data_IF_590998841862
#
_entry.id   IF_590998841862
#
_cell.length_a   1.000
_cell.length_b   1.000
_cell.length_c   1.000
_cell.angle_alpha   90.00
_cell.angle_beta   90.00
_cell.angle_gamma   90.00
#
_symmetry.space_group_name_H-M   'P 1'
#
loop_
_entity.id
_entity.type
_entity.pdbx_description
1 polymer ?
#
# COMPACT_ATOMS: atom_id res chain seq x y z
N UNK A 1 19.19 11.12 -5.80
CA UNK A 1 17.55 11.18 -6.59
C UNK A 1 17.24 10.06 -7.16
N UNK A 2 15.95 9.61 -6.44
CA UNK A 2 15.69 8.26 -7.21
C UNK A 2 15.03 8.22 -8.40
N UNK A 3 15.25 7.05 -9.23
CA UNK A 3 15.04 6.90 -10.50
C UNK A 3 14.10 5.36 -10.67
N UNK A 4 13.12 5.64 -11.07
CA UNK A 4 11.93 4.30 -11.47
C UNK A 4 11.96 3.90 -12.81
N UNK A 5 12.44 3.02 -13.64
CA UNK A 5 12.83 3.11 -14.61
C UNK A 5 14.00 4.08 -15.12
N UNK A 6 13.20 4.94 -16.26
CA UNK A 6 14.13 5.48 -16.57
C UNK A 6 13.06 6.86 -16.32
N UNK A 7 12.65 6.89 -15.38
CA UNK A 7 11.73 8.53 -14.84
C UNK A 7 12.71 8.63 -13.78
N UNK A 8 12.80 10.00 -13.75
CA UNK A 8 13.24 10.65 -12.27
C UNK A 8 11.80 11.22 -11.08
N UNK A 9 11.81 10.64 -9.82
CA UNK A 9 11.13 11.43 -9.16
C UNK A 9 11.66 12.73 -8.77
N UNK A 10 10.45 13.61 -9.13
CA UNK A 10 10.56 15.13 -8.73
C UNK A 10 10.71 15.21 -7.16
N UNK A 11 9.77 14.76 -6.82
CA UNK A 11 9.46 15.15 -5.27
C UNK A 11 9.26 13.48 -4.71
N UNK A 12 9.92 13.75 -3.54
CA UNK A 12 10.94 12.64 -2.94
C UNK A 12 9.44 11.69 -1.88
N UNK A 13 8.23 11.62 -2.55
CA UNK A 13 7.38 11.25 -2.08
C UNK A 13 6.72 10.24 -2.43
N UNK A 14 6.16 9.00 -2.17
CA UNK A 14 4.89 8.03 -2.80
C UNK A 14 3.44 7.76 -2.14
N UNK A 15 2.63 7.74 -2.66
CA UNK A 15 1.39 7.86 -2.06
C UNK A 15 1.45 6.24 -1.91
N UNK A 16 0.88 5.76 -0.77
CA UNK A 16 0.83 4.70 -0.23
C UNK A 16 -0.73 3.99 -0.69
N UNK A 17 -0.12 2.74 -1.59
CA UNK A 17 -1.68 2.19 -1.93
C UNK A 17 -2.56 1.50 -0.94
N UNK A 18 -3.60 2.00 -0.98
CA UNK A 18 -4.80 1.87 -0.06
C UNK A 18 -6.12 1.37 -1.09
N UNK A 19 -6.42 0.25 -0.35
CA UNK A 19 -7.10 -0.98 -0.97
C UNK A 19 -8.60 -1.09 0.33
N UNK A 20 -9.93 -0.98 -0.16
CA UNK A 20 -10.35 -1.47 -1.64
C UNK A 20 -10.53 0.55 -1.99
N UNK A 21 -10.34 0.47 -3.54
CA UNK A 21 -11.21 1.48 -4.06
C UNK A 21 -10.69 2.93 -3.38
N UNK A 22 -9.87 3.10 -2.20
CA UNK A 22 -9.19 4.56 -1.69
C UNK A 22 -8.20 4.90 -2.60
N UNK A 23 -7.23 4.39 -3.14
CA UNK A 23 -6.87 4.51 -4.57
C UNK A 23 -6.67 3.73 -5.49
N UNK A 24 -7.58 4.51 -6.48
CA UNK A 24 -7.65 4.07 -7.64
C UNK A 24 -6.27 5.42 -8.83
N UNK A 25 -7.00 6.08 -9.85
CA UNK A 25 -6.79 6.11 -10.72
C UNK A 25 -6.39 7.84 -10.74
N UNK A 26 -7.64 8.55 -9.95
CA UNK A 26 -7.75 9.40 -9.13
C UNK A 26 -6.34 9.95 -8.80
N UNK A 27 -6.66 9.54 -7.48
CA UNK A 27 -5.49 9.90 -6.48
C UNK A 27 -4.45 9.37 -7.27
N UNK A 28 -3.82 8.69 -7.73
CA UNK A 28 -2.21 7.71 -7.82
C UNK A 28 -2.17 8.99 -9.36
N UNK A 29 -2.87 9.15 -10.01
CA UNK A 29 -3.36 9.90 -11.37
C UNK A 29 -2.19 11.53 -11.09
N UNK A 30 -3.09 11.89 -9.85
CA UNK A 30 -2.69 13.60 -9.10
C UNK A 30 -1.83 13.36 -8.56
N UNK A 31 -0.94 12.42 -7.81
CA UNK A 31 -0.08 12.49 -6.76
C UNK A 31 1.08 12.60 -7.77
N UNK A 32 1.54 11.61 -9.21
CA UNK A 32 1.93 11.29 -10.12
C UNK A 32 2.11 12.80 -10.66
N UNK A 33 1.39 13.80 -10.92
CA UNK A 33 1.22 14.66 -11.92
C UNK A 33 1.60 15.94 -10.93
N UNK A 34 1.86 15.74 -9.51
CA UNK A 34 2.77 16.82 -9.16
C UNK A 34 4.19 16.40 -8.64
N UNK A 35 3.95 15.33 -9.15
CA UNK A 35 6.04 15.09 -9.04
C UNK A 35 6.44 13.93 -7.98
N UNK A 36 5.33 13.55 -7.41
CA UNK A 36 5.42 12.24 -6.56
C UNK A 36 5.30 11.20 -7.49
N UNK A 37 5.33 9.79 -6.53
CA UNK A 37 5.00 8.71 -7.19
C UNK A 37 3.59 7.91 -6.62
N UNK A 38 2.51 8.24 -7.14
CA UNK A 38 1.34 7.29 -7.66
C UNK A 38 1.13 6.15 -7.62
N UNK A 39 0.53 5.43 -6.46
CA UNK A 39 0.46 4.03 -6.22
C UNK A 39 -1.13 3.65 -6.32
N UNK A 40 -1.62 2.91 -7.53
CA UNK A 40 -2.80 1.91 -7.81
C UNK A 40 -2.92 0.90 -6.48
N UNK A 41 -3.74 0.54 -5.68
CA UNK A 41 -3.93 -0.48 -5.26
C UNK A 41 -5.04 -1.63 -5.95
N UNK A 42 -4.42 -3.13 -5.72
CA UNK A 42 -4.69 -4.01 -6.84
C UNK A 42 -5.57 -4.86 -5.79
N UNK A 43 -5.97 -4.27 -4.37
CA UNK A 43 -7.00 -4.52 -3.93
C UNK A 43 -8.61 -4.82 -4.14
N UNK A 44 -9.14 -6.02 -4.43
CA UNK A 44 -10.28 -6.09 -5.57
C UNK A 44 -10.82 -4.58 -6.20
N UNK A 45 -9.59 -4.36 -7.19
CA UNK A 45 -9.64 -3.04 -7.87
C UNK A 45 -10.61 -3.51 -8.89
N UNK A 46 -11.64 -4.41 -9.14
CA UNK A 46 -12.94 -4.28 -9.75
C UNK A 46 -14.08 -4.10 -9.32
N UNK A 47 -14.08 -3.47 -7.93
CA UNK A 47 -15.03 -3.87 -7.03
C UNK A 47 -16.47 -3.25 -8.35
N UNK A 48 -16.07 -2.22 -8.60
CA UNK A 48 -17.80 -1.48 -9.56
C UNK A 48 -17.59 -1.98 -10.69
N UNK A 49 -17.05 -3.05 -11.36
CA UNK A 49 -16.98 -3.73 -12.53
C UNK A 49 -18.56 -4.60 -12.37
N UNK A 50 -19.49 -4.34 -13.22
CA UNK A 50 -21.08 -4.67 -12.78
C UNK A 50 -21.02 -6.44 -13.25
N UNK A 51 -19.91 -7.37 -13.53
CA UNK A 51 -20.03 -8.31 -13.14
C UNK A 51 -18.86 -9.35 -12.46
N UNK A 52 -18.68 -8.27 -11.05
CA UNK A 52 -17.70 -8.34 -9.98
C UNK A 52 -17.80 -9.17 -9.34
N UNK A 53 -19.43 -9.56 -9.07
CA UNK A 53 -20.03 -10.37 -8.29
C UNK A 53 -19.95 -11.67 -8.84
N UNK A 54 -20.10 -11.27 -10.21
CA UNK A 54 -20.14 -13.10 -10.64
C UNK A 54 -18.92 -13.58 -11.18
N UNK A 55 -17.85 -13.01 -11.68
CA UNK A 55 -16.39 -13.69 -11.51
C UNK A 55 -15.70 -12.00 -11.12
N UNK A 56 -14.97 -12.23 -9.77
CA UNK A 56 -14.38 -11.01 -8.92
C UNK A 56 -12.83 -11.27 -9.16
N UNK A 57 -12.21 -12.48 -10.07
CA UNK A 57 -10.93 -12.08 -10.82
C UNK A 57 -11.23 -11.86 -12.05
N UNK A 58 -12.00 -12.30 -12.54
CA UNK A 58 -12.13 -11.48 -14.50
C UNK A 58 -11.97 -10.06 -14.35
N UNK A 59 -13.24 -9.62 -13.34
CA UNK A 59 -13.11 -8.12 -13.05
C UNK A 59 -12.19 -7.28 -12.81
N UNK A 60 -11.42 -7.89 -11.69
CA UNK A 60 -10.44 -7.60 -11.45
C UNK A 60 -9.05 -6.90 -12.08
N UNK A 61 -8.82 -8.57 -13.32
CA UNK A 61 -7.77 -8.01 -14.42
C UNK A 61 -8.44 -7.09 -15.30
N UNK A 62 -9.75 -7.05 -15.98
CA UNK A 62 -9.91 -5.89 -16.37
C UNK A 62 -9.87 -4.71 -15.71
N UNK A 63 -10.02 -4.04 -14.63
CA UNK A 63 -9.51 -3.49 -13.84
C UNK A 63 -8.30 -2.49 -13.72
N UNK A 64 -7.09 -3.75 -13.29
CA UNK A 64 -6.16 -3.46 -13.22
C UNK A 64 -5.61 -2.40 -15.00
N UNK A 65 -5.71 -3.00 -16.09
CA UNK A 65 -5.78 -2.22 -16.86
C UNK A 65 -6.13 -1.17 -16.88
N UNK A 66 -7.70 -0.73 -16.67
CA UNK A 66 -8.63 0.50 -17.05
C UNK A 66 -8.21 1.36 -16.27
N UNK A 67 -7.98 0.78 -15.10
CA UNK A 67 -7.62 2.00 -13.80
C UNK A 67 -6.39 2.98 -14.22
N UNK A 68 -5.39 1.64 -14.22
CA UNK A 68 -3.64 2.16 -15.01
C UNK A 68 -4.20 3.04 -15.96
N UNK A 69 -4.52 2.90 -17.35
CA UNK A 69 -4.72 3.98 -18.26
C UNK A 69 -5.72 4.93 -17.84
N UNK A 70 -6.59 5.15 -16.84
CA UNK A 70 -7.06 6.60 -16.51
C UNK A 70 -6.16 7.04 -15.92
N UNK A 71 -5.20 6.75 -15.16
CA UNK A 71 -4.40 7.58 -14.28
C UNK A 71 -2.94 7.94 -15.28
N UNK A 72 -2.72 7.18 -15.92
CA UNK A 72 -2.05 7.52 -17.23
C UNK A 72 -2.22 8.82 -18.39
N UNK A 73 -4.10 8.48 -18.34
CA UNK A 73 -4.36 10.23 -18.67
C UNK A 73 -4.00 10.79 -17.96
N UNK A 74 -4.11 11.39 -16.67
CA UNK A 74 -3.95 12.03 -15.69
C UNK A 74 -2.72 12.89 -15.45
N UNK A 75 -1.77 11.57 -15.86
CA UNK A 75 -0.45 11.86 -15.86
C UNK A 75 0.50 11.20 -16.88
N UNK A 76 0.41 11.44 -17.67
CA UNK A 76 1.57 10.84 -19.13
C UNK A 76 2.69 10.24 -18.76
N UNK A 77 3.31 11.53 -17.97
CA UNK A 77 4.68 11.11 -17.86
C UNK A 77 5.20 10.68 -16.28
N UNK A 78 4.52 10.82 -15.80
CA UNK A 78 4.36 10.66 -14.28
C UNK A 78 4.77 9.26 -13.97
N UNK A 79 4.91 8.99 -12.74
CA UNK A 79 5.40 7.93 -12.15
C UNK A 79 4.39 7.41 -11.35
N UNK A 80 3.91 5.77 -11.62
CA UNK A 80 2.58 5.39 -11.65
C UNK A 80 2.80 3.61 -10.94
N UNK A 81 2.53 3.61 -10.04
CA UNK A 81 2.79 1.76 -9.55
C UNK A 81 1.65 1.44 -9.50
N UNK A 82 1.63 0.05 -9.27
CA UNK A 82 0.77 -0.55 -8.18
C UNK A 82 1.24 -1.34 -6.62
N UNK A 83 0.24 -1.70 -5.86
CA UNK A 83 0.44 -2.13 -4.33
C UNK A 83 -0.63 -3.36 -4.60
N UNK A 84 0.46 -4.89 -4.24
CA UNK A 84 -0.26 -6.04 -4.71
C UNK A 84 0.06 -7.11 -3.59
N UNK A 85 -0.76 -7.32 -2.74
CA UNK A 85 -0.61 -7.90 -1.59
C UNK A 85 -0.28 -9.49 -2.12
N UNK A 86 0.51 -10.17 -1.35
CA UNK A 86 1.15 -11.57 -1.28
C UNK A 86 0.31 -12.48 -0.91
N UNK A 87 -0.68 -11.98 -0.30
CA UNK A 87 -1.55 -12.77 0.60
C UNK A 87 -3.17 -12.84 -0.54
N UNK A 88 -2.79 -12.24 -1.77
CA UNK A 88 -3.81 -12.26 -2.33
C UNK A 88 -3.83 -13.78 -2.83
N UNK A 89 -5.13 -14.28 -3.09
CA UNK A 89 -5.88 -15.58 -4.50
C UNK A 89 -4.88 -15.82 -5.52
N UNK A 90 -4.61 -14.44 -6.17
CA UNK A 90 -4.36 -14.38 -7.71
C UNK A 90 -3.13 -13.28 -7.89
N UNK A 91 -1.97 -13.43 -6.70
CA UNK A 91 -1.32 -12.38 -6.58
C UNK A 91 -0.38 -12.54 -8.00
N UNK A 92 -0.15 -14.01 -8.63
CA UNK A 92 0.75 -14.25 -9.55
C UNK A 92 0.05 -12.83 -10.50
N UNK A 93 -1.28 -13.65 -11.19
CA UNK A 93 -2.29 -13.25 -12.10
C UNK A 93 -2.12 -11.70 -12.08
N UNK A 94 -2.56 -11.02 -11.05
CA UNK A 94 -2.54 -9.37 -10.38
C UNK A 94 -1.08 -8.76 -10.71
N UNK A 95 -0.02 -9.52 -10.54
CA UNK A 95 1.17 -8.76 -11.02
C UNK A 95 1.49 -8.76 -12.71
N UNK A 96 1.50 -10.11 -13.02
CA UNK A 96 1.77 -10.22 -14.38
C UNK A 96 0.43 -9.01 -14.99
N UNK A 97 -0.84 -8.83 -14.94
CA UNK A 97 -1.24 -7.77 -14.83
C UNK A 97 -1.10 -6.34 -15.14
N UNK A 98 -0.41 -6.22 -13.40
CA UNK A 98 0.22 -4.99 -13.66
C UNK A 98 1.13 -4.54 -14.36
N UNK A 99 1.61 -5.55 -14.90
CA UNK A 99 3.71 -5.83 -15.79
C UNK A 99 2.87 -5.35 -17.16
N UNK A 100 2.03 -5.99 -17.36
CA UNK A 100 1.31 -6.20 -19.03
C UNK A 100 0.74 -4.39 -19.08
N UNK A 101 -0.08 -3.89 -18.57
CA UNK A 101 -0.55 -2.79 -18.08
C UNK A 101 0.62 -1.47 -18.38
N UNK A 102 1.38 -1.94 -18.22
CA UNK A 102 2.62 -1.07 -18.42
C UNK A 102 3.19 -0.09 -17.02
N UNK A 103 3.09 -0.80 -16.07
CA UNK A 103 3.41 -0.11 -14.44
C UNK A 103 4.76 0.16 -14.63
N UNK A 104 5.30 1.51 -13.66
CA UNK A 104 6.34 1.79 -13.68
C UNK A 104 7.39 1.04 -12.15
N UNK A 105 6.20 0.73 -11.22
CA UNK A 105 6.80 0.21 -9.80
C UNK A 105 5.91 -0.83 -9.66
N UNK A 106 6.52 -2.07 -8.96
CA UNK A 106 5.52 -2.87 -8.06
C UNK A 106 5.62 -2.68 -6.88
N UNK A 107 4.94 -2.31 -5.59
CA UNK A 107 4.98 -2.11 -4.49
C UNK A 107 4.16 -3.28 -3.86
N UNK A 108 5.32 -4.62 -3.36
CA UNK A 108 4.99 -5.92 -2.88
C UNK A 108 4.93 -6.05 -1.09
N UNK A 109 3.68 -6.55 -0.34
CA UNK A 109 3.81 -6.70 0.85
C UNK A 109 2.44 -7.21 1.42
N UNK A 110 2.05 -7.20 2.88
CA UNK A 110 1.41 -8.41 3.49
C UNK A 110 1.86 -9.69 3.06
N UNK A 111 2.74 -9.65 3.29
CA UNK A 111 3.84 -11.15 3.13
C UNK A 111 5.32 -11.20 2.44
N UNK A 112 6.17 -12.24 2.44
CA UNK A 112 7.40 -11.72 1.51
C UNK A 112 7.36 -12.53 0.41
N UNK A 113 7.68 -11.36 -0.71
CA UNK A 113 7.17 -11.32 -1.98
C UNK A 113 8.35 -11.94 -2.91
N UNK A 114 8.56 -13.47 -2.14
CA UNK A 114 9.99 -14.21 -2.64
C UNK A 114 10.10 -14.18 -4.09
N UNK A 115 9.12 -14.57 -4.92
CA UNK A 115 8.84 -15.07 -6.15
C UNK A 115 8.59 -14.01 -7.20
N UNK A 116 8.89 -12.68 -6.81
CA UNK A 116 8.41 -11.56 -7.54
C UNK A 116 9.14 -11.19 -8.75
N UNK A 117 10.35 -11.67 -8.41
CA UNK A 117 10.96 -11.37 -10.05
C UNK A 117 10.53 -12.23 -10.96
N UNK A 118 10.47 -13.54 -10.19
CA UNK A 118 10.47 -14.56 -11.05
C UNK A 118 9.06 -14.49 -11.90
N UNK A 119 7.97 -13.72 -11.43
CA UNK A 119 6.93 -13.58 -12.14
C UNK A 119 7.12 -12.41 -12.91
N UNK A 120 7.15 -11.40 -12.78
CA UNK A 120 8.06 -10.80 -13.48
C UNK A 120 8.22 -10.52 -14.86
N UNK A 121 9.88 -11.21 -14.38
CA UNK A 121 10.66 -11.92 -15.30
C UNK A 121 9.72 -12.44 -16.98
N UNK A 122 9.20 -13.52 -16.43
CA UNK A 122 8.35 -14.29 -17.15
C UNK A 122 7.00 -13.03 -17.92
N UNK A 123 6.75 -12.53 -16.95
CA UNK A 123 5.85 -11.50 -17.78
C UNK A 123 6.13 -10.81 -18.74
N UNK A 124 7.29 -10.52 -18.71
CA UNK A 124 8.10 -9.67 -19.41
C UNK A 124 8.89 -10.38 -20.68
N UNK A 125 8.88 -11.42 -20.52
CA UNK A 125 9.32 -12.70 -21.38
C UNK A 125 7.55 -12.47 -23.21
N UNK A 126 6.91 -12.55 -23.19
CA UNK A 126 5.57 -12.11 -23.43
C UNK A 126 5.42 -10.82 -23.97
N UNK A 127 6.39 -9.69 -23.83
CA UNK A 127 6.25 -8.11 -23.62
C UNK A 127 6.96 -8.04 -25.05
N UNK A 128 6.83 -6.79 -25.69
CA UNK A 128 8.04 -5.82 -26.46
C UNK A 128 9.37 -5.56 -25.66
N UNK A 129 10.13 -6.50 -26.49
CA UNK A 129 11.47 -6.22 -25.69
C UNK A 129 12.43 -4.85 -25.41
N UNK A 130 11.75 -3.77 -26.36
CA UNK A 130 12.25 -2.22 -25.70
C UNK A 130 11.56 -1.71 -24.64
N UNK A 131 10.31 -2.31 -23.74
CA UNK A 131 9.98 -2.17 -22.42
C UNK A 131 10.71 -2.40 -21.74
N UNK A 132 10.68 -1.61 -20.66
CA UNK A 132 11.51 -1.88 -19.38
C UNK A 132 10.46 -2.32 -18.71
N UNK A 133 11.27 -3.41 -17.85
CA UNK A 133 10.59 -4.34 -16.54
C UNK A 133 10.24 -3.18 -15.23
N UNK A 134 9.39 -3.19 -14.58
CA UNK A 134 8.76 -2.32 -13.54
C UNK A 134 10.04 -2.09 -12.46
N UNK A 135 10.36 -2.28 -11.65
CA UNK A 135 11.03 -1.36 -10.50
C UNK A 135 10.30 -1.95 -9.30
N UNK A 136 10.80 -3.03 -8.72
CA UNK A 136 10.42 -3.72 -7.66
C UNK A 136 11.39 -3.68 -6.01
N UNK A 137 9.74 -3.54 -5.28
CA UNK A 137 9.78 -2.85 -3.91
C UNK A 137 9.29 -4.30 -2.93
N UNK A 138 9.83 -4.26 -2.15
CA UNK A 138 9.29 -5.26 -1.07
C UNK A 138 9.17 -4.34 -0.17
N UNK A 139 7.82 -4.27 1.18
CA UNK A 139 7.44 -4.02 1.96
C UNK A 139 8.11 -4.86 2.70
N UNK A 140 9.07 -4.12 3.64
CA UNK A 140 9.40 -4.87 4.96
C UNK A 140 9.53 -4.23 6.21
N UNK A 141 9.26 -4.51 7.47
CA UNK A 141 9.06 -3.81 9.05
C UNK A 141 9.96 -4.04 9.64
N UNK A 142 10.82 -4.69 9.47
CA UNK A 142 12.27 -5.51 10.22
C UNK A 142 13.25 -5.70 9.75
N UNK A 143 14.41 -5.30 10.36
CA UNK A 143 15.84 -5.78 9.80
C UNK A 143 15.90 -7.56 8.97
N UNK A 144 15.03 -8.21 10.50
CA UNK A 144 14.85 -9.18 9.70
C UNK A 144 14.16 -9.78 8.50
N UNK A 145 13.15 -9.21 8.26
CA UNK A 145 12.26 -9.33 7.45
C UNK A 145 13.07 -8.81 5.74
N UNK A 146 13.91 -8.13 5.91
CA UNK A 146 14.81 -7.07 4.71
C UNK A 146 15.62 -8.56 4.89
N UNK A 147 16.40 -8.90 5.73
CA UNK A 147 17.50 -10.23 5.08
C UNK A 147 17.02 -10.91 4.93
N UNK A 148 15.78 -11.46 5.18
CA UNK A 148 15.05 -12.85 4.32
C UNK A 148 14.99 -12.51 2.75
N UNK A 149 14.27 -11.22 2.58
CA UNK A 149 13.61 -11.17 1.13
C UNK A 149 15.00 -10.97 0.54
N UNK A 150 16.22 -10.01 0.82
CA UNK A 150 17.53 -9.19 -0.18
C UNK A 150 18.16 -11.17 0.12
N UNK A 151 18.27 -11.86 0.61
CA UNK A 151 19.07 -13.26 0.80
C UNK A 151 18.42 -14.14 -0.04
N UNK A 152 17.22 -14.14 -0.46
CA UNK A 152 16.15 -14.75 -1.24
C UNK A 152 16.45 -14.23 -2.67
N UNK A 153 16.02 -13.33 -3.04
CA UNK A 153 16.32 -12.70 -4.00
C UNK A 153 18.10 -13.08 -5.08
N UNK A 154 18.34 -12.62 -4.01
CA UNK A 154 20.15 -12.88 -4.33
C UNK A 154 20.09 -14.03 -4.76
N UNK A 155 20.03 -15.30 -3.88
CA UNK A 155 20.35 -16.41 -4.09
C UNK A 155 19.47 -17.43 -5.11
N UNK A 156 17.99 -16.77 -5.21
CA UNK A 156 16.88 -17.61 -6.19
C UNK A 156 17.25 -17.17 -7.67
N UNK A 157 17.28 -15.55 -7.93
CA UNK A 157 17.06 -14.55 -8.85
C UNK A 157 18.30 -13.78 -9.22
N UNK A 158 19.44 -13.86 -8.80
CA UNK A 158 20.30 -13.20 -8.58
C UNK A 158 20.22 -11.92 -9.05
N UNK A 159 19.29 -11.25 -8.13
CA UNK A 159 18.59 -9.61 -8.06
C UNK A 159 18.85 -9.39 -6.94
N UNK A 160 18.52 -7.95 -6.78
CA UNK A 160 18.31 -7.26 -5.28
C UNK A 160 16.80 -6.75 -5.21
N UNK A 161 16.37 -5.66 -4.62
CA UNK A 161 15.21 -4.48 -5.22
C UNK A 161 15.89 -3.76 -5.65
N UNK A 162 15.31 -2.62 -6.31
CA UNK A 162 15.34 -1.45 -6.89
C UNK A 162 15.13 -0.54 -5.88
N UNK A 163 14.01 -0.60 -4.86
CA UNK A 163 14.07 0.29 -3.95
C UNK A 163 13.28 -0.44 -2.74
N UNK A 164 13.45 -0.15 -1.29
CA UNK A 164 12.36 -0.56 -0.65
C UNK A 164 11.16 0.32 0.42
N UNK A 165 10.49 -0.14 0.95
CA UNK A 165 9.47 0.28 1.62
C UNK A 165 9.83 0.07 3.21
N UNK A 166 10.12 0.77 4.20
CA UNK A 166 10.15 0.71 5.15
C UNK A 166 8.74 1.22 5.92
N UNK A 167 8.12 0.12 6.43
CA UNK A 167 6.70 0.39 6.90
C UNK A 167 6.75 0.48 8.48
N UNK A 168 6.52 1.37 9.07
CA UNK A 168 6.50 1.39 10.66
C UNK A 168 5.41 1.44 11.01
N UNK A 169 5.63 1.02 12.94
CA UNK A 169 4.23 0.60 13.39
C UNK A 169 3.20 1.46 13.52
N UNK A 170 3.52 2.47 12.98
CA UNK A 170 2.37 3.97 12.82
C UNK A 170 1.73 3.89 11.64
N UNK A 171 1.55 2.41 10.84
CA UNK A 171 0.96 2.71 9.45
C UNK A 171 -0.49 2.56 9.71
N UNK A 172 -1.14 2.38 8.78
CA UNK A 172 -2.42 1.78 9.19
C UNK A 172 -2.70 0.73 7.89
N UNK A 173 -4.13 0.56 7.80
CA UNK A 173 -4.76 -1.14 7.56
C UNK A 173 -4.01 -1.96 8.11
N UNK A 174 -3.09 -3.41 7.50
CA UNK A 174 -2.61 -4.39 8.12
C UNK A 174 -1.31 -4.00 8.38
N UNK A 175 -1.08 -4.61 9.65
CA UNK A 175 0.47 -3.89 10.48
C UNK A 175 1.58 -5.43 10.44
N UNK A 176 2.54 -5.07 9.32
CA UNK A 176 3.48 -5.99 9.75
C UNK A 176 4.35 -6.82 10.97
N UNK A 177 3.21 -6.49 11.85
CA UNK A 177 3.88 -6.21 13.41
C UNK A 177 2.75 -7.38 14.19
N UNK A 178 2.99 -8.14 14.80
CA UNK A 178 2.15 -8.97 16.00
C UNK A 178 1.38 -7.45 16.86
N UNK A 179 0.54 -8.08 17.98
CA UNK A 179 0.10 -6.82 18.51
C UNK A 179 0.67 -6.62 19.68
N UNK A 180 1.76 -7.56 20.27
CA UNK A 180 2.34 -7.12 21.07
C UNK A 180 3.92 -6.67 20.83
N UNK A 181 4.11 -7.03 19.52
CA UNK A 181 5.16 -6.42 18.68
C UNK A 181 4.65 -4.57 18.73
N UNK A 182 3.46 -4.17 18.69
CA UNK A 182 2.96 -2.87 18.43
C UNK A 182 3.36 -1.98 19.84
N UNK A 183 3.48 -2.59 20.68
CA UNK A 183 3.68 -2.02 22.43
C UNK A 183 5.12 -1.97 22.75
N UNK A 184 5.90 -2.93 22.20
CA UNK A 184 7.39 -2.82 22.23
C UNK A 184 7.86 -1.92 21.01
N UNK A 185 7.54 -1.52 19.94
CA UNK A 185 8.36 -0.79 19.11
C UNK A 185 7.39 0.89 19.00
N UNK A 186 8.22 1.59 20.24
CA UNK A 186 8.57 2.72 20.74
C UNK A 186 9.05 3.56 19.70
N UNK A 187 8.67 4.84 19.91
CA UNK A 187 9.23 5.63 18.36
C UNK A 187 10.60 5.12 18.51
N UNK A 188 11.52 5.41 19.34
CA UNK A 188 13.12 4.96 19.61
C UNK A 188 13.67 3.69 19.53
N UNK A 189 12.80 3.03 19.44
CA UNK A 189 13.25 1.37 19.70
C UNK A 189 13.41 0.97 18.03
N UNK A 190 11.96 1.87 17.43
CA UNK A 190 11.54 1.36 15.32
C UNK A 190 12.82 2.49 15.34
N UNK A 191 13.96 3.42 15.32
CA UNK A 191 14.48 4.00 14.42
C UNK A 191 15.92 3.19 14.60
N UNK A 192 16.24 2.42 15.44
CA UNK A 192 16.92 1.46 15.57
C UNK A 192 16.76 0.53 14.37
N UNK A 193 15.39 0.21 14.60
CA UNK A 193 14.99 -0.75 13.53
C UNK A 193 15.49 -0.27 11.93
N UNK A 194 15.25 0.74 11.64
CA UNK A 194 14.94 1.26 10.39
C UNK A 194 16.70 1.82 9.88
N UNK A 195 17.35 2.06 10.83
CA UNK A 195 18.89 2.50 10.79
C UNK A 195 19.28 0.60 10.21
N UNK A 196 19.38 0.11 11.14
CA UNK A 196 19.74 -1.11 10.73
C UNK A 196 18.94 -2.11 9.31
N UNK A 197 17.82 -1.54 8.67
CA UNK A 197 16.99 -2.07 7.30
C UNK A 197 17.60 -1.34 6.37
N UNK A 198 18.25 -0.05 6.68
CA UNK A 198 18.84 1.20 5.46
C UNK A 198 19.70 -0.01 5.41
N UNK A 199 21.29 -0.36 6.59
CA UNK A 199 22.16 -0.96 6.50
C UNK A 199 22.34 -2.09 5.54
N UNK A 200 21.51 -2.52 5.82
CA UNK A 200 21.36 -3.74 4.85
C UNK A 200 20.71 -3.61 3.92
N UNK A 201 20.05 -2.25 2.96
CA UNK A 201 19.68 -2.13 1.87
C UNK A 201 21.39 -1.86 1.51
N UNK A 202 22.56 -0.95 2.51
CA UNK A 202 23.86 -0.29 1.39
C UNK A 202 24.40 -1.65 1.88
N UNK A 203 23.97 -2.11 2.40
CA UNK A 203 25.56 -3.77 2.10
C UNK A 203 24.53 -4.28 0.83
N UNK A 204 23.81 -4.54 0.60
CA UNK A 204 23.22 -5.10 -1.02
C UNK A 204 23.59 -4.61 -1.79
N UNK A 205 23.26 -3.00 -1.91
CA UNK A 205 23.86 -2.12 -2.77
C UNK A 205 25.07 -1.89 -2.88
N UNK A 206 26.28 -2.13 -2.19
CA UNK A 206 27.54 -2.01 -2.43
C UNK A 206 27.34 -3.95 -3.67
N UNK A 207 26.87 -4.81 -2.63
CA UNK A 207 27.24 -6.16 -3.43
C UNK A 207 26.55 -6.05 -5.12
N UNK A 208 25.73 -5.60 -5.32
CA UNK A 208 25.09 -5.63 -6.70
C UNK A 208 25.10 -4.53 -7.46
N UNK A 209 26.47 -3.42 -6.63
CA UNK A 209 27.08 -2.72 -7.61
C UNK A 209 25.52 -1.57 -8.14
N UNK A 210 24.73 -1.14 -7.27
CA UNK A 210 23.49 -0.26 -7.54
C UNK A 210 23.00 0.68 -6.47
N UNK A 211 22.34 1.41 -6.74
CA UNK A 211 21.54 2.34 -5.60
C UNK A 211 20.48 1.38 -5.01
N UNK A 212 19.68 1.41 -3.81
CA UNK A 212 18.61 0.69 -3.40
C UNK A 212 18.36 1.66 -2.67
N UNK A 213 17.02 2.55 -2.95
CA UNK A 213 16.86 4.01 -2.26
C UNK A 213 15.59 3.17 -1.13
N UNK A 214 15.75 4.14 -0.40
CA UNK A 214 14.67 4.03 0.86
C UNK A 214 13.80 4.68 1.08
N UNK A 215 12.41 4.23 1.22
CA UNK A 215 11.53 4.66 1.35
C UNK A 215 10.60 4.52 2.87
N UNK A 216 10.49 5.69 3.89
CA UNK A 216 9.85 5.71 4.91
C UNK A 216 8.96 5.48 4.98
N UNK A 217 7.67 4.89 5.81
CA UNK A 217 6.42 4.72 6.09
C UNK A 217 6.05 4.52 6.92
N UNK A 218 4.78 5.14 7.58
CA UNK A 218 4.33 4.52 8.81
C UNK A 218 4.54 6.13 9.90
N UNK A 219 3.39 6.78 9.99
CA UNK A 219 3.24 7.62 11.16
C UNK A 219 3.88 8.92 10.41
N UNK A 220 4.08 8.95 8.88
CA UNK A 220 4.15 10.34 8.32
C UNK A 220 3.22 11.46 7.80
N UNK A 221 2.45 12.49 8.75
CA UNK A 221 1.40 12.97 8.36
C UNK A 221 1.43 14.67 8.85
N UNK A 222 2.99 14.70 8.67
CA UNK A 222 3.60 16.40 9.00
C UNK A 222 5.00 16.31 8.33
N UNK A 223 5.16 17.34 8.69
CA UNK A 223 6.66 18.06 7.88
C UNK A 223 7.52 17.76 8.56
N UNK A 224 7.43 17.40 10.03
CA UNK A 224 8.65 17.67 10.94
C UNK A 224 8.41 15.55 11.23
N UNK A 225 7.55 14.91 10.97
CA UNK A 225 7.82 13.61 10.79
C UNK A 225 8.68 13.33 9.40
N UNK A 226 8.38 13.54 8.16
CA UNK A 226 8.91 13.97 6.90
C UNK A 226 10.68 14.39 6.89
N UNK A 227 11.03 15.27 7.66
CA UNK A 227 12.24 15.83 8.13
C UNK A 227 12.92 14.89 8.88
N UNK A 228 12.37 14.77 9.79
CA UNK A 228 12.89 13.51 10.90
C UNK A 228 12.83 12.13 9.96
N UNK A 229 12.26 11.41 8.92
CA UNK A 229 12.27 10.30 8.66
C UNK A 229 13.67 10.38 7.38
N UNK A 230 13.88 11.85 7.08
CA UNK A 230 15.00 12.10 6.06
C UNK A 230 16.24 12.13 6.91
N UNK A 231 16.23 12.96 7.86
CA UNK A 231 17.31 12.68 9.46
C UNK A 231 17.73 11.32 9.46
N UNK A 232 16.81 10.02 9.45
CA UNK A 232 17.35 8.60 9.95
C UNK A 232 18.07 8.12 8.51
N UNK A 233 17.99 8.48 7.24
CA UNK A 233 18.44 8.44 5.84
C UNK A 233 17.96 7.54 5.22
N UNK A 234 16.60 7.78 5.18
CA UNK A 234 15.45 7.51 3.99
C UNK A 234 16.06 8.71 2.93
N UNK A 235 16.05 7.75 1.30
CA UNK A 235 15.57 8.78 0.35
C UNK A 235 14.59 9.46 -0.14
N UNK A 236 13.38 8.77 0.39
CA UNK A 236 11.78 9.52 0.39
C UNK A 236 11.00 8.70 1.14
N UNK A 237 9.69 9.56 1.26
CA UNK A 237 8.88 9.04 2.71
C UNK A 237 7.79 8.15 1.65
N UNK A 238 6.96 7.74 2.67
CA UNK A 238 5.57 7.08 1.55
C UNK A 238 4.41 7.64 2.91
N UNK A 239 3.38 8.33 2.24
CA UNK A 239 2.13 8.94 2.72
C UNK A 239 1.05 7.96 2.24
N UNK A 240 0.06 7.90 3.29
CA UNK A 240 -1.50 7.53 3.38
C UNK A 240 -2.38 8.06 3.50
N UNK A 241 -2.38 8.27 4.61
CA UNK A 241 -3.37 8.59 5.52
C UNK A 241 -3.95 10.37 5.12
N UNK A 242 -2.93 11.72 4.72
CA UNK A 242 -3.15 12.70 4.61
C UNK A 242 -3.72 12.51 2.63
N UNK A 243 -3.47 11.55 2.08
CA UNK A 243 -3.79 11.26 0.85
C UNK A 243 -5.36 10.74 1.01
N UNK A 244 -5.87 10.52 2.28
CA UNK A 244 -7.70 10.29 2.24
C UNK A 244 -8.65 11.31 1.98
N UNK A 245 -8.23 12.06 2.71
CA UNK A 245 -8.54 13.38 3.02
C UNK A 245 -8.64 14.47 1.60
N UNK A 246 -8.22 13.66 0.54
CA UNK A 246 -7.78 15.06 -0.84
C UNK A 246 -9.27 14.88 -1.68
N UNK A 247 -9.39 15.57 -2.63
CA UNK A 247 -10.62 15.63 -3.57
C UNK A 247 -9.98 15.07 -4.54
N UNK A 248 -8.77 14.17 -4.77
CA UNK A 248 -8.87 13.42 -6.14
C UNK A 248 -8.59 11.85 -5.33
N UNK A 249 -8.95 11.60 -3.91
CA UNK A 249 -9.18 10.44 -3.29
C UNK A 249 -10.35 9.47 -3.83
N UNK A 250 -10.34 8.72 -4.24
CA UNK A 250 -11.11 8.18 -5.45
C UNK A 250 -12.76 7.17 -3.95
N UNK A 251 -12.47 7.50 -2.59
CA UNK A 251 -12.98 6.81 -1.85
C UNK A 251 -14.32 7.83 -1.74
N UNK A 252 -15.35 7.27 -1.24
CA UNK A 252 -16.59 7.70 -1.47
C UNK A 252 -16.80 9.47 -0.33
N UNK A 253 -17.23 10.29 -0.36
CA UNK A 253 -17.33 11.27 0.35
C UNK A 253 -17.80 10.91 2.07
N UNK A 254 -18.53 10.18 2.74
CA UNK A 254 -18.52 9.76 3.41
C UNK A 254 -17.33 8.81 4.35
N UNK A 255 -16.66 8.12 3.15
CA UNK A 255 -15.74 7.23 3.67
C UNK A 255 -14.59 8.84 4.05
N UNK A 256 -13.66 9.68 3.06
CA UNK A 256 -13.38 10.61 3.75
C UNK A 256 -14.25 11.88 4.83
N UNK A 257 -15.24 11.81 5.07
CA UNK A 257 -15.62 12.12 6.39
C UNK A 257 -15.53 11.66 7.49
N UNK A 258 -15.51 10.61 7.43
CA UNK A 258 -15.13 9.21 8.83
C UNK A 258 -13.32 9.60 9.29
N UNK A 259 -12.58 9.87 8.47
CA UNK A 259 -11.47 10.39 8.18
C UNK A 259 -11.40 12.26 9.46
N UNK A 260 -12.72 12.82 8.78
CA UNK A 260 -12.31 14.53 9.09
C UNK A 260 -13.26 14.32 10.76
N UNK A 261 -14.19 13.47 10.66
CA UNK A 261 -14.90 13.08 11.82
C UNK A 261 -14.18 12.57 13.17
N UNK A 262 -12.84 11.80 12.98
CA UNK A 262 -12.18 11.15 13.80
C UNK A 262 -11.29 11.47 14.75
N UNK A 263 -11.72 12.02 15.81
CA UNK A 263 -10.83 12.16 16.98
C UNK A 263 -9.80 11.19 17.54
N UNK A 264 -8.55 11.42 18.17
CA UNK A 264 -7.50 10.72 18.12
C UNK A 264 -8.06 9.07 19.23
N UNK A 265 -9.36 9.17 19.88
CA UNK A 265 -9.90 8.12 20.69
C UNK A 265 -10.32 7.03 19.53
N UNK A 266 -10.83 7.74 18.75
CA UNK A 266 -10.84 6.77 17.77
C UNK A 266 -10.59 5.85 17.15
N UNK A 267 -8.85 5.97 16.86
CA UNK A 267 -8.00 5.35 16.13
C UNK A 267 -7.71 4.28 17.09
N UNK A 268 -8.45 3.36 16.89
CA UNK A 268 -7.90 1.54 16.90
C UNK A 268 -7.50 0.64 16.55
N UNK A 269 -7.05 -0.61 16.88
CA UNK A 269 -6.60 -1.74 16.59
C UNK A 269 -7.59 -2.78 16.49
N UNK A 270 -7.93 -3.55 14.98
CA UNK A 270 -8.84 -4.72 15.15
C UNK A 270 -8.17 -5.46 14.60
N UNK A 271 -8.73 -6.80 15.34
CA UNK A 271 -7.92 -8.04 14.46
C UNK A 271 -8.77 -8.04 12.67
N UNK A 272 -7.51 -8.69 11.71
CA UNK A 272 -8.28 -8.64 10.59
C UNK A 272 -8.31 -10.19 9.99
N UNK A 273 -9.38 -10.76 9.13
CA UNK A 273 -9.50 -12.09 8.66
C UNK A 273 -7.78 -12.63 8.33
N UNK A 274 -7.23 -11.15 7.39
CA UNK A 274 -5.97 -11.56 6.96
C UNK A 274 -4.43 -12.52 7.58
N UNK A 275 -5.15 -12.25 9.28
CA UNK A 275 -4.36 -12.88 10.33
C UNK A 275 -2.92 -11.40 10.82
N UNK A 276 -3.06 -10.18 10.39
CA UNK A 276 -2.65 -9.49 10.96
C UNK A 276 -3.46 -8.12 11.51
N UNK A 277 -2.75 -7.79 12.89
CA UNK A 277 -3.88 -6.72 12.80
C UNK A 277 -3.99 -5.61 12.31
N UNK A 278 -5.23 -4.75 12.58
CA UNK A 278 -4.95 -3.73 11.51
C UNK A 278 -5.26 -2.66 12.54
N UNK A 279 -4.85 -1.31 11.87
CA UNK A 279 -5.21 0.07 12.26
C UNK A 279 -6.97 0.27 11.71
N UNK A 280 -7.81 1.00 12.30
CA UNK A 280 -8.91 1.54 12.04
C UNK A 280 -9.69 2.67 12.57
N UNK A 281 -10.27 3.51 12.08
CA UNK A 281 -11.35 4.28 12.72
C UNK A 281 -12.37 3.76 13.10
N UNK A 282 -12.51 3.93 14.54
CA UNK A 282 -13.87 3.34 15.04
C UNK A 282 -14.95 3.70 14.58
N UNK A 283 -16.03 3.08 14.66
CA UNK A 283 -17.50 3.05 14.29
C UNK A 283 -18.03 1.86 15.03
N UNK A 284 -19.76 1.75 14.07
CA UNK A 284 -20.31 0.88 14.22
C UNK A 284 -19.89 -1.08 14.11
N UNK A 285 -19.47 -1.16 12.58
CA UNK A 285 -19.27 -2.27 12.58
C UNK A 285 -17.76 -2.39 13.47
N UNK A 286 -16.80 -2.10 13.46
CA UNK A 286 -15.61 -1.81 14.55
C UNK A 286 -16.09 -2.32 16.41
N UNK A 287 -17.40 -1.97 16.74
CA UNK A 287 -17.72 -2.18 18.09
C UNK A 287 -18.13 -3.42 17.85
N UNK A 288 -19.15 -3.60 16.79
CA UNK A 288 -19.55 -5.21 17.10
C UNK A 288 -18.73 -6.30 16.67
N UNK A 289 -17.67 -6.06 15.51
CA UNK A 289 -16.50 -7.10 15.97
C UNK A 289 -15.80 -7.16 17.09
N UNK A 290 -14.79 -5.70 17.61
CA UNK A 290 -14.38 -6.33 19.10
C UNK A 290 -15.09 -6.50 20.24
N UNK A 291 -16.49 -6.32 20.44
CA UNK A 291 -17.47 -7.26 21.08
C UNK A 291 -17.35 -8.28 20.93
N UNK A 292 -17.19 -9.52 20.08
CA UNK A 292 -17.26 -10.90 19.81
C UNK A 292 -17.83 -11.01 18.82
N UNK A 293 -18.95 -9.90 18.64
CA UNK A 293 -19.78 -10.26 17.62
C UNK A 293 -19.24 -10.65 15.73
N UNK A 294 -20.27 -11.33 15.00
CA UNK A 294 -19.98 -11.80 14.06
C UNK A 294 -20.50 -11.59 12.50
N UNK A 295 -20.14 -11.12 11.86
CA UNK A 295 -20.77 -10.67 10.28
C UNK A 295 -20.29 -11.06 9.00
N UNK A 296 -21.23 -12.25 9.16
CA UNK A 296 -20.92 -13.57 8.16
C UNK A 296 -21.07 -12.90 6.74
N UNK A 297 -20.06 -13.13 5.80
CA UNK A 297 -19.82 -12.97 4.29
C UNK A 297 -21.37 -13.23 3.74
N UNK A 298 -21.62 -12.78 2.97
CA UNK A 298 -22.87 -12.54 2.70
C UNK A 298 -22.43 -13.69 1.13
N UNK A 299 -21.31 -13.39 0.14
CA UNK A 299 -20.82 -14.52 -0.44
C UNK A 299 -18.44 -14.49 -0.40
N UNK A 300 -18.45 -15.36 -0.70
CA UNK A 300 -16.75 -15.48 -0.77
C UNK A 300 -16.50 -15.32 -2.17
N UNK A 301 -15.74 -14.08 -2.36
CA UNK A 301 -14.93 -13.69 -3.30
C UNK A 301 -13.79 -14.43 -3.71
N UNK A 302 -13.34 -15.38 -2.56
CA UNK A 302 -12.17 -15.96 -3.36
C UNK A 302 -10.71 -14.95 -3.04
N UNK A 303 -10.85 -13.93 -2.36
CA UNK A 303 -9.41 -12.91 -2.03
C UNK A 303 -8.24 -13.13 -1.11
N UNK A 304 -8.45 -13.94 -0.44
CA UNK A 304 -7.42 -14.45 0.49
C UNK A 304 -6.98 -16.04 0.36
N UNK A 305 -5.80 -16.28 0.01
CA UNK A 305 -5.10 -17.65 0.18
C UNK A 305 -5.37 -18.69 1.10
N UNK A 306 -5.43 -17.78 2.51
CA UNK A 306 -6.20 -19.16 3.70
C UNK A 306 -7.32 -18.51 4.35
N UNK A 307 -8.03 -17.86 3.69
CA UNK A 307 -9.10 -17.47 4.20
C UNK A 307 -10.02 -18.36 4.59
N UNK A 308 -10.53 -18.87 6.07
CA UNK A 308 -11.31 -19.82 6.36
C UNK A 308 -13.51 -18.88 6.24
N UNK A 309 -13.90 -18.90 5.33
CA UNK A 309 -15.34 -17.78 5.68
C UNK A 309 -16.16 -18.43 6.82
N UNK A 310 -16.10 -19.85 7.13
CA UNK A 310 -16.84 -20.45 8.13
C UNK A 310 -16.19 -19.60 9.63
N UNK A 311 -14.59 -19.37 9.57
CA UNK A 311 -14.29 -19.03 10.81
C UNK A 311 -14.24 -17.15 11.21
N UNK A 312 -14.30 -16.80 9.92
CA UNK A 312 -13.71 -15.52 10.15
C UNK A 312 -14.62 -14.61 11.09
N UNK A 313 -14.56 -13.37 11.22
CA UNK A 313 -15.54 -12.89 12.58
C UNK A 313 -15.79 -11.65 11.38
N UNK A 314 -15.39 -11.80 10.44
CA UNK A 314 -15.89 -10.61 8.87
C UNK A 314 -15.67 -10.90 7.98
N UNK A 315 -16.26 -10.60 6.72
CA UNK A 315 -15.76 -10.77 5.17
C UNK A 315 -15.02 -9.31 4.89
N UNK A 316 -13.47 -9.31 4.62
CA UNK A 316 -12.69 -8.31 4.65
C UNK A 316 -12.98 -7.39 3.63
N UNK A 317 -13.20 -7.94 2.82
CA UNK A 317 -13.75 -7.59 1.09
C UNK A 317 -14.92 -6.70 1.06
N UNK A 318 -15.79 -7.47 1.59
CA UNK A 318 -17.54 -6.73 1.82
C UNK A 318 -17.32 -5.81 2.90
N UNK A 319 -16.38 -5.39 3.95
CA UNK A 319 -16.40 -4.95 4.92
C UNK A 319 -15.40 -3.43 4.19
N UNK A 320 -14.97 -3.82 3.28
CA UNK A 320 -14.05 -2.71 2.84
C UNK A 320 -14.80 -1.72 1.87
N UNK A 321 -15.53 -3.02 0.93
CA UNK A 321 -16.35 -2.29 -0.05
C UNK A 321 -17.16 -1.47 0.81
N UNK A 322 -18.21 -1.50 1.88
CA UNK A 322 -19.32 -1.59 2.22
C UNK A 322 -18.90 0.42 2.86
N UNK A 323 -17.70 0.55 3.45
CA UNK A 323 -17.29 1.66 3.44
C UNK A 323 -16.89 2.21 2.54
N UNK A 324 -16.25 2.48 1.70
CA UNK A 324 -15.94 3.05 0.33
C UNK A 324 -16.65 3.38 -0.73
N UNK A 325 -17.80 2.69 -0.93
CA UNK A 325 -19.16 2.86 -1.41
C UNK A 325 -20.19 3.81 -0.70
N UNK A 326 -20.40 4.47 0.64
CA UNK A 326 -20.63 5.59 1.19
C UNK A 326 -21.22 4.44 2.49
N UNK A 327 -21.46 3.53 2.54
CA UNK A 327 -22.28 3.00 4.03
C UNK A 327 -20.78 2.56 5.09
N UNK A 328 -19.66 3.58 5.63
CA UNK A 328 -18.68 3.85 6.13
C UNK A 328 -19.17 3.21 7.86
N UNK A 329 -20.49 3.65 8.38
CA UNK A 329 -20.57 3.23 9.76
C UNK A 329 -20.43 1.90 10.12
N UNK A 330 -21.30 0.83 8.63
CA UNK A 330 -21.45 -0.24 8.87
C UNK A 330 -20.18 -1.06 7.85
N UNK A 331 -19.22 -0.30 7.79
CA UNK A 331 -17.90 -1.06 6.99
C UNK A 331 -16.66 -0.50 7.67
N UNK A 332 -15.46 -1.42 7.37
CA UNK A 332 -14.28 -0.72 7.97
C UNK A 332 -13.53 -0.12 7.16
N UNK A 333 -13.45 0.73 7.93
CA UNK A 333 -12.08 2.33 7.56
C UNK A 333 -10.70 2.24 8.35
N UNK A 334 -10.20 1.59 7.09
CA UNK A 334 -8.77 1.53 8.11
C UNK A 334 -7.94 2.72 8.03
N UNK A 335 -6.85 3.48 8.90
CA UNK A 335 -6.57 4.44 8.88
C UNK A 335 -5.21 4.35 9.48
N UNK A 336 -4.09 5.85 9.27
CA UNK A 336 -2.32 5.31 9.96
C UNK A 336 -2.67 6.01 11.72
N UNK A 337 -2.30 5.96 12.57
CA UNK A 337 -1.96 6.16 13.80
C UNK A 337 -2.48 7.72 13.84
N UNK A 338 -2.24 8.80 13.09
CA UNK A 338 -2.49 10.01 12.94
C UNK A 338 -3.79 10.62 11.99
N UNK A 339 -4.79 9.95 11.65
CA UNK A 339 -6.00 9.78 11.14
C UNK A 339 -6.42 11.02 11.38
N UNK A 340 -6.75 11.27 12.31
CA UNK A 340 -7.12 12.22 13.69
C UNK A 340 -6.70 13.45 13.60
N UNK A 341 -5.37 13.76 12.53
CA UNK A 341 -5.43 15.12 12.40
C UNK A 341 -5.87 15.97 10.77
N UNK A 342 -6.28 14.64 10.39
CA UNK A 342 -7.05 15.23 9.20
C UNK A 342 -8.19 15.77 9.55
N UNK A 343 -8.38 17.51 9.19
CA UNK A 343 -9.38 18.17 9.87
C UNK A 343 -10.18 18.85 8.35
N UNK A 344 -9.83 18.79 7.29
CA UNK A 344 -10.50 19.73 5.61
C UNK A 344 -10.07 18.69 5.17
N UNK A 345 -10.86 18.66 3.52
CA UNK A 345 -10.49 18.30 2.41
C UNK A 345 -9.18 19.29 1.90
N UNK A 346 -8.34 18.18 1.29
CA UNK A 346 -6.79 19.17 0.58
C UNK A 346 -6.84 18.65 -0.83
N UNK A 347 -6.35 19.58 -2.07
CA UNK A 347 -5.51 18.95 -3.31
C UNK A 347 -4.23 18.00 -2.84
N UNK A 348 -4.51 16.65 -3.63
CA UNK A 348 -2.98 15.92 -3.76
C UNK A 348 -1.53 16.45 -3.62
N UNK A 349 -1.72 18.02 -4.21
CA UNK A 349 -0.34 18.81 -4.35
C UNK A 349 -0.66 19.56 -3.40
N UNK A 350 -1.22 20.00 -2.56
CA UNK A 350 -1.16 20.34 -1.51
C UNK A 350 -0.81 19.86 0.00
N UNK A 351 -1.15 18.64 -0.32
CA UNK A 351 -0.19 17.64 0.68
C UNK A 351 0.74 16.97 0.85
N UNK A 352 1.44 17.54 -0.75
CA UNK A 352 2.63 16.81 -1.11
C UNK A 352 3.70 18.12 -0.45
N UNK A 353 3.39 19.38 -0.89
CA UNK A 353 4.34 20.55 -0.33
C UNK A 353 3.66 20.98 0.98
N UNK A 354 2.98 20.40 1.90
CA UNK A 354 2.81 20.59 2.99
C UNK A 354 3.80 19.41 3.75
N UNK A 355 4.16 18.44 3.27
CA UNK A 355 5.09 17.41 4.17
C UNK A 355 6.29 17.91 3.73
N UNK A 356 6.79 18.52 2.33
CA UNK A 356 8.41 18.51 1.85
C UNK A 356 8.57 19.88 1.92
N UNK A 357 7.70 20.98 2.18
CA UNK A 357 8.20 22.43 2.11
C UNK A 357 8.10 23.02 3.51
#
# INVERSE_FOLDING_TARGET
MIKIKNKELKKPIFQGGMGVGVSLSGLAGAVAKAGGAGTISAAQIGFLDPEFDKDPFEANLRAIKSEFDKARKISPDGIIGFNIMVAMQHYEEYVRAAVKAGTDFLVCGAGLPVDLPKIVAKAMEDMDQSLLAPALAPVVSTEKSARVIFRYWEKKHHCAPDFVIIEGPLAGGHLGFAKDQLSYYTFDVYEKEVRNIIEVCREYAARFNKEIPVVLAGGISTKEAADHAFSLGADAIQAATRFVTTYECDASDAFKKDYLDASKEDIILIDSPVGLPGRAVRNKFSDTIMSGGRIAPVRCRGCLKNCRPDKIPYCITDALITSVTGDAKNGLVFCGADAWRCDHLEYAEDVIESLLS
#
